data_IF_421530272386
#
_entry.id   IF_421530272386
#
_cell.length_a   1.000
_cell.length_b   1.000
_cell.length_c   1.000
_cell.angle_alpha   90.00
_cell.angle_beta   90.00
_cell.angle_gamma   90.00
#
_symmetry.space_group_name_H-M   'P 1'
#
loop_
_entity.id
_entity.type
_entity.pdbx_description
1 polymer ?
#
# COMPACT_ATOMS: atom_id res chain seq x y z
N UNK A 1 -17.96 9.48 -18.61
CA UNK A 1 -16.20 9.66 -18.16
C UNK A 1 -16.58 9.04 -16.49
N UNK A 2 -16.19 8.32 -16.07
CA UNK A 2 -16.08 8.00 -14.70
C UNK A 2 -15.59 8.74 -13.61
N UNK A 3 -16.60 9.79 -13.32
CA UNK A 3 -16.36 11.05 -12.37
C UNK A 3 -16.01 9.48 -10.41
N UNK A 4 -14.92 8.80 -10.41
CA UNK A 4 -14.60 8.82 -9.26
C UNK A 4 -13.98 9.57 -8.57
N UNK A 5 -14.47 10.20 -8.31
CA UNK A 5 -14.10 11.34 -6.67
C UNK A 5 -13.39 10.68 -5.73
N UNK A 6 -12.03 10.60 -5.70
CA UNK A 6 -11.53 10.40 -4.47
C UNK A 6 -11.04 10.97 -3.41
N UNK A 7 -12.40 10.98 -2.69
CA UNK A 7 -12.65 11.50 -1.24
C UNK A 7 -11.91 10.89 0.40
N UNK A 8 -10.71 11.21 0.85
CA UNK A 8 -9.97 11.63 1.90
C UNK A 8 -9.43 9.84 2.04
N UNK A 9 -8.25 9.30 1.63
CA UNK A 9 -7.58 8.14 2.51
C UNK A 9 -6.45 8.34 3.49
N UNK A 10 -6.61 8.61 4.62
CA UNK A 10 -5.76 9.29 5.72
C UNK A 10 -4.10 8.37 4.52
N UNK A 11 -2.79 9.23 5.02
CA UNK A 11 -1.68 9.31 4.43
C UNK A 11 -1.15 7.94 5.02
N UNK A 12 -0.71 7.52 3.83
CA UNK A 12 0.79 6.62 4.12
C UNK A 12 1.09 5.24 3.43
N UNK A 13 0.18 4.74 2.65
CA UNK A 13 0.67 3.49 1.75
C UNK A 13 1.34 3.82 0.31
N UNK A 14 2.79 3.99 0.53
CA UNK A 14 3.59 4.18 -0.86
C UNK A 14 3.65 2.92 -1.83
N UNK A 15 2.59 2.16 -1.47
CA UNK A 15 2.62 0.95 -2.73
C UNK A 15 2.01 1.71 -4.30
N UNK A 16 1.43 2.87 -4.33
CA UNK A 16 1.07 3.15 -5.72
C UNK A 16 2.07 4.04 -6.10
N UNK A 17 2.91 4.72 -5.44
CA UNK A 17 4.31 5.74 -5.70
C UNK A 17 5.23 4.59 -6.63
N UNK A 18 5.45 3.36 -5.42
CA UNK A 18 6.37 1.96 -6.03
C UNK A 18 6.31 1.64 -6.99
N UNK A 19 4.79 1.22 -7.32
CA UNK A 19 4.19 0.58 -8.47
C UNK A 19 4.51 1.73 -9.87
N UNK A 20 4.75 3.04 -9.73
CA UNK A 20 4.59 4.09 -10.62
C UNK A 20 5.98 4.07 -11.12
N UNK A 21 6.93 4.52 -9.80
CA UNK A 21 8.25 4.19 -10.22
C UNK A 21 8.83 2.89 -10.84
N UNK A 22 8.44 1.91 -10.84
CA UNK A 22 8.80 0.57 -10.91
C UNK A 22 8.10 0.92 -12.69
N UNK A 23 6.87 1.76 -13.18
CA UNK A 23 6.04 1.48 -14.36
C UNK A 23 5.68 0.26 -14.64
N UNK A 24 5.04 -0.63 -13.32
CA UNK A 24 4.09 -1.56 -13.23
C UNK A 24 2.22 -1.07 -13.23
N UNK A 25 1.77 -1.94 -14.29
CA UNK A 25 0.42 -1.38 -13.41
C UNK A 25 -0.20 -2.23 -12.67
N UNK A 26 -1.62 -2.10 -12.00
CA UNK A 26 -2.01 -2.51 -10.60
C UNK A 26 -2.13 -4.39 -10.98
N UNK A 27 -2.62 -4.58 -12.45
CA UNK A 27 -2.57 -5.87 -12.76
C UNK A 27 -1.38 -6.61 -12.67
N UNK A 28 -0.51 -6.15 -12.91
CA UNK A 28 1.08 -6.89 -13.36
C UNK A 28 1.59 -7.10 -12.05
N UNK A 29 1.49 -5.98 -10.81
CA UNK A 29 1.71 -6.31 -9.36
C UNK A 29 1.25 -7.27 -8.91
N UNK A 30 -0.34 -7.55 -9.61
CA UNK A 30 -1.05 -8.23 -8.55
C UNK A 30 -0.80 -10.02 -8.98
N UNK A 31 -0.35 -10.26 -10.09
CA UNK A 31 0.02 -11.36 -11.22
C UNK A 31 1.58 -11.75 -10.10
N UNK A 32 2.56 -10.58 -10.02
CA UNK A 32 3.58 -10.61 -9.88
C UNK A 32 3.91 -10.93 -7.70
N UNK A 33 2.74 -10.55 -7.22
CA UNK A 33 2.56 -11.04 -5.91
C UNK A 33 1.66 -12.12 -6.00
N UNK A 34 1.44 -12.17 -6.84
CA UNK A 34 0.14 -14.05 -7.04
C UNK A 34 -1.06 -13.48 -5.73
N UNK A 35 -1.19 -11.84 -6.14
CA UNK A 35 -2.76 -12.09 -4.89
C UNK A 35 -4.06 -11.27 -5.89
N UNK A 36 -5.25 -11.67 -5.50
CA UNK A 36 -5.89 -10.75 -6.04
C UNK A 36 -6.07 -9.44 -6.54
N UNK A 37 -6.24 -8.30 -7.61
CA UNK A 37 -6.04 -7.13 -8.13
C UNK A 37 -7.13 -6.80 -7.06
N UNK A 38 -8.46 -6.85 -6.80
CA UNK A 38 -9.10 -6.44 -5.48
C UNK A 38 -8.74 -5.86 -4.26
N UNK A 39 -7.67 -7.22 -4.11
CA UNK A 39 -6.32 -6.80 -2.47
C UNK A 39 -5.79 -5.43 -3.03
N UNK A 40 -4.97 -5.71 -4.48
CA UNK A 40 -4.07 -4.44 -4.55
C UNK A 40 -4.99 -3.38 -4.35
N UNK A 41 -5.94 -3.14 -5.09
CA UNK A 41 -6.56 -2.20 -5.29
C UNK A 41 -6.84 -1.38 -4.04
N UNK A 42 -7.74 -2.30 -2.89
CA UNK A 42 -7.90 -2.01 -1.34
C UNK A 42 -6.84 -1.86 -0.48
N UNK A 43 -5.24 -2.35 -0.85
CA UNK A 43 -4.33 -2.09 0.09
C UNK A 43 -3.95 -0.48 -0.61
N UNK A 44 -3.72 -0.22 -1.78
CA UNK A 44 -3.40 1.44 -2.33
C UNK A 44 -4.32 2.34 -2.11
N UNK A 45 -5.42 1.84 -1.64
CA UNK A 45 -6.52 2.52 -0.56
C UNK A 45 -6.44 2.83 0.67
N UNK A 46 -5.42 1.78 1.87
CA UNK A 46 -4.63 1.99 2.48
C UNK A 46 -6.00 1.24 3.67
N UNK A 47 -6.53 0.03 2.95
CA UNK A 47 -7.10 -0.65 3.79
C UNK A 47 -6.24 -1.91 4.32
N UNK A 48 -6.54 -2.46 5.84
CA UNK A 48 -5.56 -3.56 6.22
C UNK A 48 -5.93 -4.65 5.42
N UNK A 49 -4.38 -5.46 5.34
CA UNK A 49 -4.64 -6.56 4.28
C UNK A 49 -3.78 -7.84 5.37
N UNK A 50 -3.88 -9.24 4.69
CA UNK A 50 -3.08 -10.25 5.76
C UNK A 50 -1.58 -10.20 5.79
N UNK A 51 -1.27 -9.81 6.61
CA UNK A 51 0.50 -10.57 6.63
C UNK A 51 1.02 -10.74 5.62
N UNK A 52 0.51 -12.33 4.65
CA UNK A 52 1.15 -12.47 3.93
C UNK A 52 1.01 -12.29 2.49
N UNK A 53 0.06 -11.42 2.12
CA UNK A 53 -0.19 -10.40 1.22
C UNK A 53 0.62 -8.72 1.14
N UNK A 54 0.84 -8.60 2.03
CA UNK A 54 1.77 -7.79 2.23
C UNK A 54 3.65 -7.90 2.55
N UNK A 55 3.72 -8.98 2.59
CA UNK A 55 5.06 -10.32 2.23
C UNK A 55 5.20 -10.25 1.15
N UNK A 56 4.02 -10.76 -0.07
CA UNK A 56 3.81 -10.71 -1.45
C UNK A 56 4.34 -9.34 -2.16
N UNK A 57 3.48 -8.62 -1.65
CA UNK A 57 3.64 -7.35 -2.64
C UNK A 57 4.96 -6.40 -2.37
N UNK A 58 5.23 -6.87 -0.80
CA UNK A 58 6.96 -6.25 -1.03
C UNK A 58 7.89 -7.63 -2.39
N UNK A 59 8.08 -8.36 -2.11
CA UNK A 59 8.58 -8.99 -2.78
C UNK A 59 8.26 -8.96 -4.09
N UNK A 60 7.54 -8.61 -4.98
CA UNK A 60 6.80 -8.39 -6.25
C UNK A 60 7.67 -6.57 -6.29
N UNK A 61 7.32 -6.00 -5.39
CA UNK A 61 8.34 -4.44 -5.47
C UNK A 61 9.74 -4.89 -5.33
N UNK A 62 10.61 -5.89 -4.90
CA UNK A 62 11.73 -6.64 -4.90
C UNK A 62 12.02 -5.80 -3.47
N UNK A 63 11.26 -5.60 -2.17
CA UNK A 63 11.64 -5.16 -1.10
C UNK A 63 11.74 -5.92 -0.68
N UNK A 64 12.92 -5.47 0.76
CA UNK A 64 12.94 -6.85 1.81
C UNK A 64 11.48 -6.80 3.06
N UNK A 65 11.29 -8.05 3.73
CA UNK A 65 10.38 -7.57 4.96
C UNK A 65 10.60 -6.61 5.88
N UNK A 66 11.84 -5.84 5.92
CA UNK A 66 12.60 -5.08 7.16
C UNK A 66 11.64 -3.96 6.32
N UNK A 67 11.56 -3.65 4.61
CA UNK A 67 11.32 -2.34 4.26
C UNK A 67 9.56 -2.50 4.79
N UNK A 68 9.08 -3.10 4.93
CA UNK A 68 7.31 -3.30 4.99
C UNK A 68 6.80 -1.98 5.71
N UNK A 69 7.79 -1.60 6.67
CA UNK A 69 7.30 -0.21 7.50
C UNK A 69 7.38 0.98 6.65
N UNK A 70 8.30 1.15 5.53
CA UNK A 70 8.38 2.15 4.85
C UNK A 70 7.19 2.11 3.59
N UNK A 71 7.11 1.24 3.33
CA UNK A 71 5.61 0.97 2.34
C UNK A 71 4.29 0.89 2.77
N UNK A 72 3.85 0.25 4.43
CA UNK A 72 2.93 0.28 4.69
C UNK A 72 2.93 0.46 6.08
N UNK A 73 3.20 2.22 6.19
CA UNK A 73 3.73 2.53 7.85
C UNK A 73 2.39 2.09 8.35
N UNK A 74 2.92 2.30 9.82
CA UNK A 74 1.67 2.30 11.29
C UNK A 74 0.88 3.45 10.80
N UNK A 75 -0.34 3.63 11.16
CA UNK A 75 -1.29 4.48 11.68
C UNK A 75 -0.75 5.25 12.67
N UNK A 76 0.29 6.54 12.86
CA UNK A 76 1.27 7.09 14.50
C UNK A 76 -0.39 7.74 14.89
N UNK A 77 -0.51 6.95 16.66
CA UNK A 77 -1.76 8.17 17.03
C UNK A 77 -1.05 9.17 17.22
N UNK A 78 -1.90 10.19 16.35
CA UNK A 78 -1.62 11.73 16.94
C UNK A 78 -1.58 12.07 18.45
N UNK A 79 -0.66 11.05 19.46
CA UNK A 79 -1.24 11.55 20.83
C UNK A 79 0.02 11.40 21.22
N UNK A 80 1.21 12.06 21.27
CA UNK A 80 2.38 12.81 21.50
C UNK A 80 2.55 14.33 21.04
N UNK A 81 1.52 14.79 21.29
CA UNK A 81 1.29 16.97 21.03
C UNK A 81 0.09 17.19 22.08
N UNK A 82 0.67 17.02 23.14
CA UNK A 82 0.22 17.20 24.54
C UNK A 82 1.29 17.84 25.44
N UNK A 83 1.94 19.14 25.60
CA UNK A 83 2.77 19.99 26.42
C UNK A 83 1.95 19.98 27.80
N UNK A 84 2.50 19.55 28.89
CA UNK A 84 2.10 20.04 30.22
C UNK A 84 1.99 21.15 30.53
#
# INVERSE_FOLDING_TARGET
MDDTEVVDGEPGNRVRELREHKLMTQSQLARKAQVALRTIHSVEKGLNCRMDTKRKILLALGLRFEDRDLVFPPRKPLSFMLPH
#
